data_IF_908754110785
#
_entry.id   IF_908754110785
#
_cell.length_a   1.000
_cell.length_b   1.000
_cell.length_c   1.000
_cell.angle_alpha   90.00
_cell.angle_beta   90.00
_cell.angle_gamma   90.00
#
_symmetry.space_group_name_H-M   'P 1'
#
loop_
_entity.id
_entity.type
_entity.pdbx_description
1 polymer ?
#
# COMPACT_ATOMS: atom_id res chain seq x y z
N UNK A 1 -12.80 -63.09 -31.11
CA UNK A 1 -13.34 -61.29 -30.35
C UNK A 1 -12.19 -60.60 -30.28
N UNK A 2 -12.45 -59.76 -31.40
CA UNK A 2 -11.28 -58.71 -32.24
C UNK A 2 -10.54 -57.77 -30.89
N UNK A 3 -9.41 -57.74 -30.47
CA UNK A 3 -8.82 -56.38 -30.35
C UNK A 3 -9.59 -55.39 -30.00
N UNK A 4 -9.87 -54.51 -31.58
CA UNK A 4 -9.96 -53.84 -32.02
C UNK A 4 -11.53 -53.46 -30.86
N UNK A 5 -11.83 -54.43 -30.82
CA UNK A 5 -13.56 -54.06 -30.19
C UNK A 5 -13.49 -53.94 -28.75
N UNK A 6 -12.21 -53.88 -28.15
CA UNK A 6 -12.15 -54.03 -26.73
C UNK A 6 -11.26 -52.27 -26.56
N UNK A 7 -10.59 -51.46 -27.41
CA UNK A 7 -10.59 -50.55 -27.53
C UNK A 7 -11.53 -49.51 -27.22
N UNK A 8 -12.48 -49.55 -27.96
CA UNK A 8 -13.92 -48.76 -28.37
C UNK A 8 -14.75 -49.01 -27.24
N UNK A 9 -14.38 -50.27 -26.12
CA UNK A 9 -15.86 -50.33 -24.69
C UNK A 9 -14.86 -49.20 -23.64
N UNK A 10 -13.23 -49.11 -24.01
CA UNK A 10 -12.75 -48.32 -22.97
C UNK A 10 -12.76 -46.68 -23.40
N UNK A 11 -13.36 -46.65 -24.15
CA UNK A 11 -13.75 -44.80 -24.61
C UNK A 11 -14.82 -44.19 -23.65
N UNK A 12 -14.57 -43.20 -23.11
CA UNK A 12 -15.66 -42.21 -22.68
C UNK A 12 -15.93 -40.94 -23.40
N UNK A 13 -17.34 -40.78 -23.55
CA UNK A 13 -17.32 -39.33 -24.30
C UNK A 13 -17.70 -38.53 -23.72
N UNK A 14 -17.36 -37.36 -23.38
CA UNK A 14 -17.88 -36.41 -22.62
C UNK A 14 -17.89 -35.35 -22.95
N UNK A 15 -19.20 -35.11 -23.34
CA UNK A 15 -19.83 -33.42 -23.48
C UNK A 15 -20.21 -32.25 -22.86
N UNK A 16 -18.99 -31.19 -22.82
CA UNK A 16 -19.12 -30.50 -21.84
C UNK A 16 -19.01 -29.04 -22.72
N UNK A 17 -20.20 -28.67 -22.02
CA UNK A 17 -20.68 -27.10 -23.00
C UNK A 17 -21.19 -26.78 -24.58
N UNK A 18 -21.63 -28.11 -24.58
CA UNK A 18 -21.09 -28.80 -26.16
C UNK A 18 -20.09 -29.14 -27.32
N UNK A 19 -19.06 -29.38 -26.50
CA UNK A 19 -17.90 -29.53 -27.05
C UNK A 19 -17.77 -31.33 -26.93
N UNK A 20 -17.48 -32.04 -27.55
CA UNK A 20 -17.22 -33.31 -27.27
C UNK A 20 -15.71 -33.59 -27.27
N UNK A 21 -15.41 -34.33 -25.91
CA UNK A 21 -13.79 -34.83 -25.52
C UNK A 21 -14.16 -36.39 -25.11
N UNK A 22 -13.10 -36.99 -25.87
CA UNK A 22 -13.00 -38.33 -25.74
C UNK A 22 -11.78 -38.92 -24.98
N UNK A 23 -11.77 -39.58 -23.91
CA UNK A 23 -10.51 -40.23 -23.06
C UNK A 23 -11.17 -41.56 -22.62
N UNK A 24 -10.17 -42.52 -21.98
CA UNK A 24 -10.05 -44.18 -21.84
C UNK A 24 -10.80 -43.33 -20.02
N UNK A 25 -11.33 -44.84 -19.99
CA UNK A 25 -12.08 -45.13 -18.42
C UNK A 25 -10.86 -44.93 -17.94
N UNK A 26 -9.65 -45.67 -17.91
CA UNK A 26 -8.52 -45.76 -17.13
C UNK A 26 -8.12 -44.48 -17.06
N UNK A 27 -8.05 -43.40 -17.65
CA UNK A 27 -7.20 -42.03 -17.74
C UNK A 27 -7.96 -40.97 -16.72
N UNK A 28 -9.09 -41.73 -16.42
CA UNK A 28 -10.52 -40.88 -15.40
C UNK A 28 -10.06 -41.45 -14.07
N UNK A 29 -9.41 -42.41 -14.10
CA UNK A 29 -9.08 -43.07 -12.88
C UNK A 29 -7.37 -42.88 -12.37
N UNK A 30 -6.77 -42.24 -13.15
CA UNK A 30 -5.72 -41.42 -12.10
C UNK A 30 -5.91 -40.68 -11.24
N UNK A 31 -6.97 -39.76 -11.26
CA UNK A 31 -6.58 -38.95 -10.20
C UNK A 31 -8.09 -38.99 -9.37
N UNK A 32 -7.94 -39.86 -8.46
CA UNK A 32 -9.28 -40.43 -7.41
C UNK A 32 -9.89 -39.57 -6.74
N UNK A 33 -10.85 -39.85 -6.27
CA UNK A 33 -12.14 -38.80 -5.33
C UNK A 33 -11.89 -37.69 -6.36
N UNK A 34 -11.89 -37.57 -7.01
CA UNK A 34 -12.43 -36.72 -8.53
C UNK A 34 -14.23 -36.48 -8.80
N UNK A 35 -14.68 -35.56 -9.79
CA UNK A 35 -15.71 -36.05 -10.11
C UNK A 35 -15.67 -37.36 -11.70
N UNK A 36 -15.09 -36.88 -12.13
CA UNK A 36 -15.03 -37.96 -13.15
C UNK A 36 -14.24 -39.10 -13.20
N UNK A 37 -13.37 -39.64 -11.96
CA UNK A 37 -13.37 -40.63 -11.55
C UNK A 37 -14.02 -41.54 -10.72
N UNK A 38 -15.45 -41.12 -10.41
CA UNK A 38 -16.89 -41.40 -9.95
C UNK A 38 -17.89 -41.34 -10.90
N UNK A 39 -17.71 -41.36 -12.51
CA UNK A 39 -18.41 -41.56 -13.45
C UNK A 39 -19.21 -43.18 -13.38
N UNK A 40 -20.28 -43.27 -13.62
CA UNK A 40 -21.20 -44.31 -13.66
C UNK A 40 -22.57 -44.12 -14.63
N UNK A 41 -22.68 -45.09 -15.35
CA UNK A 41 -24.04 -44.86 -16.14
C UNK A 41 -25.48 -44.49 -15.49
N UNK A 42 -25.31 -44.80 -13.78
CA UNK A 42 -26.65 -44.43 -13.51
C UNK A 42 -26.38 -42.88 -12.79
N UNK A 43 -25.60 -42.38 -13.26
CA UNK A 43 -25.45 -40.17 -13.37
C UNK A 43 -26.70 -40.12 -14.22
N UNK A 44 -27.50 -39.04 -13.74
CA UNK A 44 -28.58 -38.55 -14.55
C UNK A 44 -28.06 -37.50 -15.23
N UNK A 45 -26.35 -37.08 -15.53
CA UNK A 45 -25.92 -36.84 -16.73
C UNK A 45 -25.45 -37.90 -18.10
N UNK A 46 -25.52 -38.84 -17.80
CA UNK A 46 -25.64 -40.01 -19.14
C UNK A 46 -26.51 -40.11 -19.79
N UNK A 47 -26.29 -39.75 -20.82
CA UNK A 47 -27.01 -40.06 -22.18
C UNK A 47 -26.59 -41.51 -22.51
N UNK A 48 -27.94 -42.53 -22.77
CA UNK A 48 -27.71 -43.98 -22.82
C UNK A 48 -28.07 -43.52 -24.38
N UNK A 49 -28.64 -43.05 -25.12
CA UNK A 49 -28.74 -43.33 -26.58
C UNK A 49 -27.45 -42.61 -27.15
N UNK A 50 -26.58 -41.70 -27.31
CA UNK A 50 -25.71 -41.16 -27.52
C UNK A 50 -24.45 -41.55 -26.91
N UNK A 51 -24.13 -42.53 -25.58
CA UNK A 51 -23.77 -43.00 -24.91
C UNK A 51 -22.24 -42.06 -24.77
N UNK A 52 -22.64 -40.53 -23.70
CA UNK A 52 -21.92 -39.49 -23.54
C UNK A 52 -22.37 -39.24 -22.47
N UNK A 53 -21.11 -38.94 -21.46
CA UNK A 53 -21.98 -37.82 -20.61
C UNK A 53 -22.21 -36.21 -20.74
N UNK A 54 -23.48 -35.48 -20.42
CA UNK A 54 -23.33 -34.18 -20.70
C UNK A 54 -23.49 -33.28 -19.33
N UNK A 55 -22.41 -32.43 -19.63
CA UNK A 55 -22.42 -31.36 -18.66
C UNK A 55 -22.34 -30.20 -19.11
N UNK A 56 -23.48 -29.16 -18.43
CA UNK A 56 -23.47 -27.83 -18.86
C UNK A 56 -22.30 -27.00 -18.50
N UNK A 57 -21.38 -27.18 -18.90
CA UNK A 57 -19.91 -26.70 -18.11
C UNK A 57 -19.19 -25.99 -19.21
N UNK A 58 -17.89 -24.92 -18.50
CA UNK A 58 -16.90 -23.87 -19.27
C UNK A 58 -16.39 -24.99 -20.27
N UNK A 59 -16.39 -25.05 -21.52
CA UNK A 59 -15.48 -26.15 -22.59
C UNK A 59 -14.19 -26.12 -22.57
N UNK A 60 -13.46 -24.78 -22.19
CA UNK A 60 -12.35 -24.17 -22.31
C UNK A 60 -11.34 -24.57 -21.57
N UNK A 61 -12.11 -24.55 -20.04
CA UNK A 61 -11.01 -24.97 -18.88
C UNK A 61 -11.32 -26.16 -19.12
N UNK A 62 -12.35 -27.40 -19.12
CA UNK A 62 -12.48 -28.81 -19.42
C UNK A 62 -11.16 -29.34 -19.98
N UNK A 63 -10.56 -28.68 -21.31
CA UNK A 63 -9.76 -29.60 -21.80
C UNK A 63 -8.22 -29.37 -20.63
N UNK A 64 -7.85 -28.58 -19.55
CA UNK A 64 -7.03 -28.00 -18.88
C UNK A 64 -7.59 -29.11 -18.20
N UNK A 65 -8.40 -29.71 -17.41
CA UNK A 65 -8.96 -30.29 -16.65
C UNK A 65 -8.69 -32.12 -17.26
N UNK A 66 -8.96 -31.95 -18.32
CA UNK A 66 -8.63 -33.44 -18.79
C UNK A 66 -7.17 -33.58 -19.54
N UNK A 67 -6.55 -32.69 -19.45
CA UNK A 67 -5.04 -32.81 -19.68
C UNK A 67 -4.47 -33.42 -18.17
N UNK A 68 -5.10 -32.92 -17.22
CA UNK A 68 -4.62 -33.09 -15.50
C UNK A 68 -4.77 -35.06 -15.60
N UNK A 69 -5.71 -35.09 -16.07
CA UNK A 69 -5.78 -36.41 -15.85
C UNK A 69 -4.58 -37.29 -16.67
N UNK A 70 -5.00 -36.55 -18.13
CA UNK A 70 -3.35 -36.68 -18.92
C UNK A 70 -1.77 -37.25 -18.55
N UNK A 71 -1.51 -36.12 -17.93
CA UNK A 71 -0.12 -36.17 -17.59
C UNK A 71 0.20 -36.17 -16.26
N UNK A 72 -0.73 -35.86 -15.47
CA UNK A 72 -0.43 -35.12 -14.51
C UNK A 72 0.20 -33.95 -13.53
N UNK A 73 -0.20 -32.84 -14.45
CA UNK A 73 0.61 -31.67 -14.57
C UNK A 73 -1.13 -30.40 -14.47
N UNK A 74 -1.15 -29.70 -13.84
CA UNK A 74 -2.09 -29.24 -13.74
C UNK A 74 -2.09 -27.48 -14.17
N UNK A 75 -2.35 -27.26 -15.79
CA UNK A 75 -1.87 -25.64 -16.25
C UNK A 75 -2.95 -24.57 -16.67
N UNK A 76 -2.68 -23.86 -15.67
CA UNK A 76 -3.69 -22.57 -16.16
C UNK A 76 -4.03 -22.01 -17.19
N UNK A 77 -5.26 -21.70 -18.36
CA UNK A 77 -5.21 -21.67 -19.34
C UNK A 77 -5.33 -19.73 -19.07
N UNK A 78 -4.53 -19.33 -20.24
CA UNK A 78 -4.34 -17.73 -20.46
C UNK A 78 -5.43 -17.18 -20.94
N UNK A 79 -6.45 -17.46 -21.40
CA UNK A 79 -7.73 -17.21 -22.25
C UNK A 79 -9.20 -17.11 -21.51
N UNK A 80 -8.77 -17.60 -19.53
CA UNK A 80 -9.77 -17.67 -18.81
C UNK A 80 -9.22 -16.52 -17.17
N UNK A 81 -10.45 -16.31 -16.51
CA UNK A 81 -9.74 -15.54 -15.40
C UNK A 81 -9.62 -16.27 -14.29
N UNK A 82 -8.77 -16.14 -13.17
CA UNK A 82 -8.80 -17.23 -11.88
C UNK A 82 -9.55 -17.68 -11.13
N UNK A 83 -10.74 -16.73 -10.65
CA UNK A 83 -11.92 -17.12 -10.12
C UNK A 83 -13.01 -18.34 -10.87
N UNK A 84 -12.90 -18.00 -12.42
CA UNK A 84 -13.99 -18.61 -12.91
C UNK A 84 -13.05 -20.13 -12.94
N UNK A 85 -11.81 -20.48 -13.28
CA UNK A 85 -11.00 -21.52 -13.06
C UNK A 85 -10.56 -22.00 -11.82
N UNK A 86 -10.72 -21.39 -11.02
CA UNK A 86 -11.33 -21.75 -9.79
C UNK A 86 -12.63 -22.62 -9.24
N UNK A 87 -13.57 -21.85 -9.87
CA UNK A 87 -14.78 -22.43 -9.69
C UNK A 87 -14.98 -24.04 -10.37
N UNK A 88 -14.42 -24.08 -11.79
CA UNK A 88 -14.40 -25.25 -12.43
C UNK A 88 -13.75 -26.33 -11.80
N UNK A 89 -12.77 -26.02 -11.20
CA UNK A 89 -11.66 -26.89 -10.40
C UNK A 89 -12.40 -27.46 -9.61
N UNK A 90 -13.45 -26.59 -8.73
CA UNK A 90 -13.99 -27.08 -7.51
C UNK A 90 -15.60 -27.62 -8.04
N UNK A 91 -15.61 -27.50 -9.12
CA UNK A 91 -17.29 -28.34 -9.70
C UNK A 91 -16.13 -29.83 -10.22
N UNK A 92 -15.16 -29.69 -10.45
CA UNK A 92 -14.83 -31.44 -11.19
C UNK A 92 -13.94 -31.47 -9.92
N UNK A 93 -13.77 -31.33 -8.65
CA UNK A 93 -13.15 -31.90 -7.18
C UNK A 93 -11.89 -31.96 -7.62
N UNK A 94 -11.19 -31.17 -8.34
CA UNK A 94 -9.59 -30.90 -8.27
C UNK A 94 -9.06 -29.75 -7.04
N UNK A 95 -8.17 -29.65 -6.62
CA UNK A 95 -7.60 -28.86 -5.74
C UNK A 95 -7.22 -28.01 -6.36
N UNK A 96 -7.10 -26.82 -6.00
CA UNK A 96 -6.50 -25.33 -6.99
C UNK A 96 -4.72 -25.09 -6.57
N UNK A 97 -4.77 -25.73 -5.54
CA UNK A 97 -3.41 -25.70 -5.23
C UNK A 97 -2.45 -26.77 -5.90
N UNK A 98 -2.53 -27.45 -6.83
CA UNK A 98 -2.21 -28.55 -7.63
C UNK A 98 -1.97 -27.58 -9.04
N UNK A 99 -1.94 -26.57 -8.87
CA UNK A 99 -1.26 -25.38 -10.29
C UNK A 99 0.22 -26.12 -10.18
N UNK A 100 0.73 -26.03 -11.53
CA UNK A 100 2.30 -26.13 -11.56
C UNK A 100 2.76 -24.87 -11.33
N UNK A 101 4.10 -24.60 -10.61
CA UNK A 101 4.80 -23.02 -10.63
C UNK A 101 4.39 -22.28 -12.12
N UNK A 102 4.79 -22.70 -13.07
CA UNK A 102 4.84 -21.89 -14.20
C UNK A 102 3.22 -20.89 -14.35
N UNK A 103 2.29 -21.07 -13.64
CA UNK A 103 0.98 -20.79 -13.94
C UNK A 103 0.65 -19.63 -12.73
N UNK A 104 1.69 -19.82 -11.56
CA UNK A 104 1.34 -19.19 -10.29
C UNK A 104 0.69 -17.72 -10.21
N UNK A 105 1.97 -17.13 -11.22
CA UNK A 105 2.04 -15.68 -11.73
C UNK A 105 0.65 -15.05 -11.86
N UNK A 106 0.16 -15.60 -13.25
CA UNK A 106 -1.28 -15.39 -13.68
C UNK A 106 -2.10 -15.74 -12.91
N UNK A 107 -2.79 -17.10 -12.79
CA UNK A 107 -3.74 -17.53 -11.50
C UNK A 107 -3.63 -16.70 -9.90
N UNK A 108 -2.96 -16.54 -9.16
CA UNK A 108 -2.90 -15.93 -8.30
C UNK A 108 -3.08 -14.40 -8.09
N UNK A 109 -2.72 -13.44 -9.64
CA UNK A 109 -2.81 -12.24 -9.92
C UNK A 109 -4.14 -11.52 -9.27
N UNK A 110 -5.11 -11.79 -9.91
CA UNK A 110 -6.63 -11.36 -9.17
C UNK A 110 -6.78 -12.09 -7.50
N UNK A 111 -6.58 -12.59 -7.43
CA UNK A 111 -7.06 -13.09 -6.29
C UNK A 111 -6.14 -11.94 -5.24
N UNK A 112 -4.57 -11.57 -5.16
CA UNK A 112 -3.92 -10.94 -5.12
C UNK A 112 -4.74 -9.24 -4.95
N UNK A 113 -4.59 -8.96 -6.28
CA UNK A 113 -5.62 -7.30 -6.62
C UNK A 113 -7.10 -7.50 -5.63
N UNK A 114 -7.34 -8.47 -5.61
CA UNK A 114 -8.79 -8.18 -4.78
C UNK A 114 -8.55 -8.73 -3.41
N UNK A 115 -7.20 -8.92 -2.79
CA UNK A 115 -7.23 -8.70 -1.21
C UNK A 115 -6.63 -7.50 -0.99
N UNK A 116 -5.68 -7.20 -1.96
CA UNK A 116 -5.33 -5.46 -1.39
C UNK A 116 -6.11 -4.89 -1.95
N UNK A 117 -7.37 -4.90 -2.86
CA UNK A 117 -8.38 -4.14 -2.55
C UNK A 117 -8.91 -3.68 -1.22
N UNK A 118 -9.53 -4.78 -0.96
CA UNK A 118 -10.01 -5.47 0.21
C UNK A 118 -9.34 -4.50 1.22
N UNK A 119 -8.40 -4.72 1.52
CA UNK A 119 -7.14 -4.31 2.86
C UNK A 119 -7.35 -2.34 2.19
N UNK A 120 -7.26 -1.82 0.94
CA UNK A 120 -7.76 -0.68 0.45
C UNK A 120 -8.96 -0.11 1.10
N UNK A 121 -10.02 -0.84 0.85
CA UNK A 121 -11.26 -0.48 1.27
C UNK A 121 -11.63 -0.34 2.68
N UNK A 122 -11.07 -1.32 3.78
CA UNK A 122 -10.87 -1.27 4.88
C UNK A 122 -10.10 -0.25 5.28
N UNK A 123 -9.15 0.11 4.72
CA UNK A 123 -8.33 1.85 5.43
C UNK A 123 -9.35 2.68 4.99
N UNK A 124 -10.15 2.86 4.24
CA UNK A 124 -10.78 4.21 3.65
C UNK A 124 -12.24 3.84 3.96
N UNK A 125 -12.69 2.63 4.93
CA UNK A 125 -13.80 2.84 5.74
C UNK A 125 -13.46 3.32 7.12
N UNK A 126 -12.00 3.61 7.20
CA UNK A 126 -11.38 4.18 8.71
C UNK A 126 -11.69 5.91 8.46
N UNK A 127 -12.05 6.37 7.54
CA UNK A 127 -12.01 7.85 7.37
C UNK A 127 -13.34 8.17 7.63
N UNK A 128 -14.51 7.31 8.82
CA UNK A 128 -15.51 7.44 8.78
C UNK A 128 -15.07 8.53 10.28
N UNK A 129 -15.94 9.67 10.39
CA UNK A 129 -15.22 10.53 11.45
C UNK A 129 -15.52 10.01 12.65
N UNK A 130 -14.53 9.81 13.40
CA UNK A 130 -14.43 8.74 15.06
C UNK A 130 -15.53 9.75 15.19
N UNK A 131 -17.07 8.57 16.53
CA UNK A 131 -17.97 9.22 17.21
C UNK A 131 -16.65 9.97 18.41
N UNK A 132 -17.73 10.75 19.19
CA UNK A 132 -17.73 11.99 20.12
C UNK A 132 -17.02 10.76 21.56
N UNK A 133 -17.76 9.76 21.61
CA UNK A 133 -17.35 8.69 22.86
C UNK A 133 -15.94 8.17 22.66
N UNK A 134 -15.61 7.80 21.20
CA UNK A 134 -14.18 7.35 20.76
C UNK A 134 -12.76 8.61 20.70
N UNK A 135 -13.31 9.85 20.55
CA UNK A 135 -12.47 11.03 20.59
C UNK A 135 -12.41 11.26 22.39
N UNK A 136 -13.22 10.99 22.90
CA UNK A 136 -12.91 11.32 24.26
C UNK A 136 -12.52 10.08 25.27
N UNK A 137 -12.57 8.57 24.73
CA UNK A 137 -11.42 7.95 25.06
C UNK A 137 -10.38 8.14 24.33
N UNK A 138 -9.67 8.45 22.92
CA UNK A 138 -8.41 8.52 22.85
C UNK A 138 -8.13 10.02 23.63
N UNK A 139 -8.70 11.18 24.21
CA UNK A 139 -8.15 12.28 24.87
C UNK A 139 -8.23 11.97 26.24
N UNK A 140 -8.66 10.84 27.00
CA UNK A 140 -8.65 10.38 28.76
C UNK A 140 -9.54 11.52 29.12
N UNK A 141 -11.00 11.52 28.60
CA UNK A 141 -11.83 13.01 28.98
C UNK A 141 -13.33 12.05 29.20
N UNK A 142 -13.28 10.49 28.60
CA UNK A 142 -14.67 9.53 29.21
C UNK A 142 -15.34 9.57 30.15
N UNK A 143 -14.71 10.08 31.20
CA UNK A 143 -15.63 9.78 32.59
C UNK A 143 -16.65 11.61 32.57
N UNK A 144 -15.10 12.61 32.25
CA UNK A 144 -16.47 14.01 32.13
C UNK A 144 -17.56 14.06 30.86
N UNK A 145 -17.04 13.22 29.64
CA UNK A 145 -18.32 13.39 28.68
C UNK A 145 -19.45 12.54 29.23
N UNK A 146 -19.24 11.56 29.58
CA UNK A 146 -20.28 10.47 30.49
C UNK A 146 -21.20 11.31 31.59
N UNK A 147 -20.45 12.18 32.50
CA UNK A 147 -21.16 13.44 33.31
C UNK A 147 -21.36 14.75 32.87
N UNK A 148 -21.76 14.63 31.27
CA UNK A 148 -21.87 15.87 30.91
C UNK A 148 -21.68 17.08 31.29
N UNK A 149 -20.41 16.79 31.93
CA UNK A 149 -18.99 17.94 32.33
C UNK A 149 -18.38 17.74 31.61
N UNK A 150 -18.10 18.44 30.24
CA UNK A 150 -17.07 18.54 29.35
C UNK A 150 -16.55 20.32 29.50
N UNK A 151 -15.46 20.35 29.69
CA UNK A 151 -15.02 21.96 29.40
C UNK A 151 -14.49 22.29 27.56
N UNK A 152 -14.69 23.45 27.78
CA UNK A 152 -14.29 24.20 26.03
C UNK A 152 -13.41 23.31 25.80
N UNK A 153 -12.04 23.71 26.47
CA UNK A 153 -10.89 23.46 25.85
C UNK A 153 -10.84 21.74 25.69
N UNK A 154 -11.47 20.49 26.65
CA UNK A 154 -11.54 19.48 26.09
C UNK A 154 -12.38 19.12 24.45
N UNK A 155 -13.30 20.24 23.96
CA UNK A 155 -14.23 19.74 23.01
C UNK A 155 -12.97 20.61 21.97
N UNK A 156 -12.26 22.15 22.45
CA UNK A 156 -11.46 22.40 21.22
C UNK A 156 -10.09 21.57 20.72
N UNK A 157 -9.56 21.02 22.07
CA UNK A 157 -8.04 20.16 22.08
C UNK A 157 -8.43 19.27 20.44
N UNK A 158 -9.24 18.37 20.73
CA UNK A 158 -9.20 17.50 19.50
C UNK A 158 -9.47 17.80 18.28
N UNK A 159 -10.16 18.76 18.38
CA UNK A 159 -10.16 19.64 16.69
C UNK A 159 -9.07 19.96 16.17
N UNK A 160 -8.14 20.62 17.61
CA UNK A 160 -7.04 21.39 17.04
C UNK A 160 -5.94 20.37 16.80
N UNK A 161 -6.39 19.33 17.42
CA UNK A 161 -5.23 18.06 16.87
C UNK A 161 -4.90 17.50 15.62
N UNK A 162 -6.64 17.42 15.53
CA UNK A 162 -7.21 16.57 13.65
C UNK A 162 -6.28 17.84 12.56
N UNK A 163 -6.95 19.12 13.11
CA UNK A 163 -6.58 19.95 12.25
C UNK A 163 -4.97 20.32 11.84
N UNK A 164 -3.71 19.81 12.61
CA UNK A 164 -2.57 19.90 12.53
C UNK A 164 -1.77 18.70 11.98
N UNK A 165 -2.16 17.45 12.79
CA UNK A 165 -2.01 16.47 12.67
C UNK A 165 -2.29 15.28 11.63
N UNK A 166 -3.39 15.63 11.32
CA UNK A 166 -4.83 14.66 10.05
C UNK A 166 -4.83 15.94 8.83
N UNK A 167 -3.91 16.16 8.11
CA UNK A 167 -3.80 16.83 6.67
C UNK A 167 -5.33 16.73 6.23
N UNK A 168 -5.73 15.41 5.93
CA UNK A 168 -6.77 15.03 5.44
C UNK A 168 -8.43 15.46 5.77
N UNK A 169 -8.31 15.32 7.22
CA UNK A 169 -9.43 15.70 8.12
C UNK A 169 -10.43 17.10 7.80
N UNK A 170 -9.88 17.78 7.24
CA UNK A 170 -10.58 18.97 7.06
C UNK A 170 -10.14 19.71 5.81
N UNK A 171 -10.75 20.56 4.96
CA UNK A 171 -10.70 21.52 3.70
C UNK A 171 -9.68 22.77 5.05
N UNK A 172 -9.64 22.98 6.20
CA UNK A 172 -8.83 23.99 6.54
C UNK A 172 -7.54 22.84 7.05
N UNK A 173 -7.27 21.65 7.35
CA UNK A 173 -6.06 20.97 7.68
C UNK A 173 -5.56 21.02 6.49
N UNK A 174 -6.00 20.67 5.39
CA UNK A 174 -5.26 20.77 3.49
C UNK A 174 -4.83 22.25 3.68
N UNK A 175 -5.33 22.90 4.18
CA UNK A 175 -4.64 24.53 3.73
C UNK A 175 -3.79 24.67 4.98
N UNK A 176 -3.90 24.24 5.73
CA UNK A 176 -2.43 24.52 7.20
C UNK A 176 -1.12 23.37 6.70
N UNK A 177 -1.58 22.04 6.05
CA UNK A 177 -0.44 20.92 5.53
C UNK A 177 0.21 21.68 4.12
N UNK A 178 -0.88 22.33 3.35
CA UNK A 178 -0.20 23.54 2.39
C UNK A 178 0.95 24.32 2.86
N UNK A 179 0.50 25.07 3.61
CA UNK A 179 1.41 26.61 4.55
C UNK A 179 3.32 25.56 5.25
N UNK A 180 2.53 24.06 5.54
CA UNK A 180 3.65 23.70 6.54
C UNK A 180 4.46 22.93 5.00
N UNK A 181 3.86 22.87 3.88
CA UNK A 181 5.08 22.37 2.84
C UNK A 181 5.39 23.91 2.30
N UNK A 182 4.98 24.71 2.04
CA UNK A 182 5.80 25.65 1.42
C UNK A 182 7.06 26.50 2.57
N UNK A 183 6.64 26.76 3.49
CA UNK A 183 7.52 26.58 4.79
C UNK A 183 8.75 25.94 4.28
N UNK A 184 8.74 24.52 4.52
CA UNK A 184 9.80 23.64 4.58
C UNK A 184 10.50 23.82 3.13
N UNK A 185 9.90 23.87 2.06
CA UNK A 185 10.58 24.61 0.79
C UNK A 185 11.24 25.69 0.69
N UNK A 186 10.40 26.60 1.59
CA UNK A 186 11.65 27.96 1.98
C UNK A 186 12.54 28.09 2.55
N UNK A 187 12.84 26.66 3.52
CA UNK A 187 13.40 26.78 4.72
C UNK A 187 14.62 25.88 3.88
N UNK A 188 14.65 24.98 2.88
CA UNK A 188 15.67 24.12 2.46
C UNK A 188 16.23 24.99 1.20
N UNK A 189 14.92 25.69 0.49
CA UNK A 189 16.12 26.60 -0.56
C UNK A 189 16.71 27.34 -0.31
N UNK A 190 16.36 28.15 1.11
CA UNK A 190 17.21 29.33 1.74
C UNK A 190 18.57 28.52 2.38
N UNK A 191 18.55 27.71 2.91
CA UNK A 191 19.71 26.92 3.28
C UNK A 191 21.09 26.51 1.94
N UNK A 192 19.86 26.23 0.60
CA UNK A 192 20.72 26.02 -0.33
C UNK A 192 21.68 27.33 -0.68
N UNK A 193 20.81 28.42 -0.93
CA UNK A 193 21.29 29.92 -1.37
C UNK A 193 22.03 30.31 -0.63
N UNK A 194 22.61 30.04 0.87
CA UNK A 194 23.21 30.52 2.17
C UNK A 194 24.27 29.92 1.80
N UNK A 195 24.86 28.47 1.30
CA UNK A 195 26.00 27.88 0.48
C UNK A 195 26.40 28.49 -0.34
N UNK A 196 25.82 28.66 -1.11
CA UNK A 196 26.13 29.39 -2.71
C UNK A 196 27.24 30.22 -2.71
N UNK A 197 28.59 29.92 -3.72
CA UNK A 197 29.20 30.78 -3.46
C UNK A 197 29.23 32.35 -4.20
N UNK A 198 28.05 32.61 -5.11
CA UNK A 198 27.72 33.96 -5.48
C UNK A 198 27.32 34.45 -4.34
N UNK A 199 26.06 33.83 -3.65
CA UNK A 199 25.50 34.51 -2.79
C UNK A 199 25.94 35.26 -1.64
N UNK A 200 27.20 34.94 -1.11
CA UNK A 200 28.15 35.10 -0.55
C UNK A 200 28.54 36.07 0.21
N UNK A 201 28.43 36.88 0.91
CA UNK A 201 29.34 38.65 0.52
C UNK A 201 30.53 38.29 1.42
N UNK A 202 31.53 39.06 0.86
CA UNK A 202 33.37 38.81 1.13
C UNK A 202 32.94 39.29 2.42
N UNK A 203 33.67 39.52 3.53
CA UNK A 203 34.28 40.11 4.74
C UNK A 203 35.72 40.66 4.34
N UNK A 204 35.41 42.17 4.22
CA UNK A 204 36.56 42.51 4.06
C UNK A 204 37.35 42.88 5.56
N UNK A 205 38.47 42.88 5.58
CA UNK A 205 39.34 42.82 7.23
C UNK A 205 40.20 44.23 6.68
N UNK A 206 40.74 45.43 7.32
CA UNK A 206 41.99 46.34 7.32
C UNK A 206 42.90 45.03 7.66
N UNK A 207 44.03 44.87 7.76
CA UNK A 207 45.11 44.61 7.99
C UNK A 207 46.17 45.44 7.53
N UNK A 208 46.80 46.00 9.21
CA UNK A 208 48.10 46.42 9.24
C UNK A 208 49.31 46.03 9.36
N UNK A 209 50.39 45.93 8.71
CA UNK A 209 51.94 45.35 8.91
C UNK A 209 52.79 46.38 9.14
N UNK A 210 53.34 45.92 9.99
CA UNK A 210 54.36 46.95 10.12
C UNK A 210 55.17 46.66 9.32
N UNK A 211 56.33 47.85 8.39
CA UNK A 211 57.36 47.74 7.76
C UNK A 211 58.45 47.43 8.53
N UNK A 212 59.85 46.97 7.74
CA UNK A 212 60.68 46.82 8.72
C UNK A 212 61.82 48.87 8.77
N UNK A 213 60.77 49.13 8.45
CA UNK A 213 61.03 50.86 8.22
C UNK A 213 60.48 51.14 9.43
N UNK A 214 59.57 50.54 10.34
CA UNK A 214 58.19 50.91 11.40
C UNK A 214 57.54 51.74 10.64
N UNK A 215 57.20 51.92 9.64
CA UNK A 215 56.08 52.45 8.25
C UNK A 215 54.70 51.58 8.61
N UNK A 216 53.85 52.28 9.36
CA UNK A 216 52.53 51.02 8.41
C UNK A 216 52.03 51.36 7.20
N UNK A 217 52.08 49.93 6.62
CA UNK A 217 51.72 49.87 5.28
C UNK A 217 49.85 48.67 6.02
N UNK A 218 49.09 48.89 4.76
CA UNK A 218 47.76 48.69 5.21
C UNK A 218 47.10 47.73 3.79
N UNK A 219 46.50 46.67 4.16
CA UNK A 219 46.07 45.83 2.71
C UNK A 219 44.79 45.11 3.44
N UNK A 220 44.41 45.72 1.99
CA UNK A 220 42.97 44.98 2.05
C UNK A 220 42.93 43.09 2.26
N UNK A 221 42.17 42.41 3.48
CA UNK A 221 42.40 41.17 3.27
C UNK A 221 40.91 40.41 2.91
N UNK A 222 40.52 39.79 1.93
CA UNK A 222 39.29 38.77 1.44
C UNK A 222 39.41 37.35 2.15
N UNK A 223 39.75 36.83 3.76
CA UNK A 223 40.04 35.28 4.08
C UNK A 223 38.63 34.67 4.35
N UNK A 224 36.81 35.57 4.60
CA UNK A 224 35.99 35.27 5.01
C UNK A 224 34.71 35.89 4.06
N UNK A 225 33.95 34.50 3.49
CA UNK A 225 32.40 35.17 3.38
C UNK A 225 31.44 35.03 3.85
N UNK A 226 30.73 35.77 4.12
CA UNK A 226 28.94 35.52 5.24
C UNK A 226 27.80 35.58 4.47
N UNK A 227 27.09 34.59 5.10
CA UNK A 227 25.47 34.79 4.67
C UNK A 227 24.94 35.93 4.30
N UNK A 228 24.25 36.51 3.69
CA UNK A 228 23.18 37.79 2.99
C UNK A 228 22.61 37.39 4.45
N UNK A 229 22.37 38.80 5.44
CA UNK A 229 21.38 38.99 6.30
C UNK A 229 19.93 38.51 5.90
N UNK A 230 19.64 38.45 4.90
CA UNK A 230 18.44 38.04 4.46
C UNK A 230 17.97 36.73 4.69
N UNK A 231 18.98 35.45 4.59
CA UNK A 231 18.58 34.47 4.94
C UNK A 231 18.66 34.33 6.19
N UNK A 232 19.10 35.30 6.84
CA UNK A 232 19.02 34.76 8.37
C UNK A 232 17.32 35.53 8.99
N UNK A 233 17.03 36.18 8.70
CA UNK A 233 15.21 36.72 8.34
C UNK A 233 14.23 35.27 7.97
N UNK A 234 14.53 34.99 6.60
CA UNK A 234 13.62 33.65 6.63
C UNK A 234 14.29 32.62 7.33
N UNK A 235 15.48 32.14 7.77
CA UNK A 235 15.58 30.94 8.56
C UNK A 235 14.88 31.46 10.26
N UNK A 236 14.72 32.76 10.17
CA UNK A 236 13.87 33.55 11.57
C UNK A 236 12.72 33.00 11.70
N UNK A 237 12.06 33.23 10.54
CA UNK A 237 10.52 33.14 10.45
C UNK A 237 9.65 31.45 10.43
N UNK A 238 11.18 30.98 9.32
CA UNK A 238 10.36 29.47 9.24
C UNK A 238 10.61 28.41 10.36
N UNK A 239 11.95 28.88 11.51
CA UNK A 239 11.52 28.38 12.76
C UNK A 239 11.03 28.55 13.42
N UNK A 240 10.16 30.12 13.78
CA UNK A 240 9.00 30.44 14.23
C UNK A 240 7.69 29.89 13.96
N UNK A 241 7.34 29.30 12.79
CA UNK A 241 6.68 28.49 11.97
C UNK A 241 6.58 26.91 12.66
N UNK A 242 7.49 26.60 12.98
CA UNK A 242 7.91 24.81 12.78
C UNK A 242 7.94 24.85 14.26
N UNK A 243 8.43 25.65 15.15
CA UNK A 243 8.57 25.97 16.79
C UNK A 243 6.63 26.21 17.09
N UNK A 244 6.09 26.78 16.83
CA UNK A 244 4.37 27.12 16.81
C UNK A 244 3.82 25.61 16.05
N UNK A 245 4.33 24.92 15.05
CA UNK A 245 3.50 24.16 14.60
C UNK A 245 3.96 22.81 15.14
N UNK A 246 5.06 22.41 16.25
CA UNK A 246 5.25 21.48 17.19
C UNK A 246 4.62 22.08 19.09
N UNK A 247 4.81 23.01 19.04
CA UNK A 247 3.91 23.26 20.02
C UNK A 247 2.57 23.34 19.98
N UNK A 248 1.99 23.74 18.95
CA UNK A 248 0.78 22.95 18.89
C UNK A 248 0.46 21.92 18.68
N UNK A 249 0.99 21.02 17.80
CA UNK A 249 0.78 19.78 18.00
C UNK A 249 1.20 18.82 19.80
N UNK A 250 2.16 19.71 20.43
CA UNK A 250 2.51 19.53 21.73
C UNK A 250 1.48 19.41 22.26
N UNK A 251 0.67 20.50 22.71
CA UNK A 251 -0.06 21.09 23.38
C UNK A 251 -1.71 19.87 23.21
N UNK A 252 -1.55 19.92 21.96
CA UNK A 252 -3.05 19.52 21.81
C UNK A 252 -2.91 17.82 21.96
N UNK A 253 -1.68 17.23 21.39
CA UNK A 253 -1.75 15.80 22.06
C UNK A 253 -2.32 14.85 22.83
N UNK A 254 -2.73 13.89 22.55
CA UNK A 254 -3.73 12.84 23.23
C UNK A 254 -2.69 12.78 24.45
N UNK A 255 -1.13 11.99 23.92
CA UNK A 255 -0.21 11.31 25.41
C UNK A 255 1.10 12.27 24.73
N UNK A 256 1.30 13.00 25.94
CA UNK A 256 2.73 13.56 25.80
C UNK A 256 3.95 13.04 25.39
N UNK A 257 4.03 11.50 25.88
CA UNK A 257 5.25 11.09 26.12
C UNK A 257 5.13 10.03 24.75
N UNK A 258 3.84 9.87 23.82
CA UNK A 258 3.85 8.80 22.86
C UNK A 258 4.07 10.33 21.56
N UNK A 259 3.91 11.14 22.10
CA UNK A 259 4.16 12.32 20.81
C UNK A 259 5.65 12.46 20.54
N UNK A 260 6.34 12.82 21.82
CA UNK A 260 7.90 13.09 21.55
C UNK A 260 8.41 11.99 21.30
N UNK A 261 7.90 10.61 21.76
CA UNK A 261 9.01 9.68 20.96
C UNK A 261 8.45 8.96 19.54
N UNK A 262 7.53 9.38 18.73
CA UNK A 262 7.33 9.31 17.33
C UNK A 262 8.15 9.73 17.31
N UNK A 263 8.61 9.02 16.10
CA UNK A 263 9.69 9.20 14.61
C UNK A 263 9.82 10.96 14.06
N UNK A 264 8.00 10.98 13.60
CA UNK A 264 8.14 12.38 12.79
C UNK A 264 8.05 13.29 13.60
N UNK A 265 7.87 13.43 14.74
CA UNK A 265 7.91 14.32 15.86
C UNK A 265 9.42 14.27 15.95
N UNK A 266 10.46 13.68 16.54
CA UNK A 266 11.61 13.79 16.07
C UNK A 266 12.01 14.46 15.41
N UNK A 267 12.09 14.01 14.14
CA UNK A 267 12.88 14.66 13.08
C UNK A 267 12.44 16.23 12.99
N UNK A 268 11.08 16.41 13.91
CA UNK A 268 10.60 18.36 13.72
C UNK A 268 11.07 18.54 14.63
N UNK A 269 11.93 17.89 15.64
CA UNK A 269 12.51 18.63 16.56
C UNK A 269 14.33 18.74 16.47
N UNK A 270 14.59 17.92 15.76
CA UNK A 270 15.89 17.63 15.39
C UNK A 270 16.31 18.92 14.09
N UNK A 271 15.64 18.97 13.48
CA UNK A 271 14.81 19.80 12.22
C UNK A 271 14.93 21.57 12.97
N UNK A 272 14.29 21.61 13.90
CA UNK A 272 14.03 22.98 14.41
C UNK A 272 15.00 23.08 15.53
N UNK A 273 15.73 22.56 16.11
CA UNK A 273 16.90 22.58 16.79
C UNK A 273 18.27 22.83 16.03
N UNK A 274 18.33 22.20 15.00
CA UNK A 274 19.50 22.80 14.06
C UNK A 274 19.81 23.91 13.31
N UNK A 275 18.51 24.94 13.82
CA UNK A 275 19.00 26.17 13.48
C UNK A 275 18.35 27.34 14.30
N UNK A 276 18.28 26.78 15.32
CA UNK A 276 18.80 27.57 17.18
C UNK A 276 20.08 27.21 17.39
#
# INVERSE_FOLDING_TARGET
MNLINMDSENRVVLNVGGIRHETYKATLKKIPATRLSRLTEALANYDPILNEYFFDRHPGVFAQVLNYYRTGKLHYPTDVCGPLFEEELAFWGLDSNQVEPCCWMTYTQHRNTQETLAVLDRLDLDTDKPSEEEVARKFGYEDAFVKGHVSWWQHMKPQIWSLFDEPYSSNAAKVVGIISVFFICVSIVSFCLKTHPDMRVPVIKNVSVKNVNHTSDWYLDKEETNAHLFFFYIECVCNAWFTIEIMIRFISSPSKLRFIISSVNIIDYIATLSFL
#
